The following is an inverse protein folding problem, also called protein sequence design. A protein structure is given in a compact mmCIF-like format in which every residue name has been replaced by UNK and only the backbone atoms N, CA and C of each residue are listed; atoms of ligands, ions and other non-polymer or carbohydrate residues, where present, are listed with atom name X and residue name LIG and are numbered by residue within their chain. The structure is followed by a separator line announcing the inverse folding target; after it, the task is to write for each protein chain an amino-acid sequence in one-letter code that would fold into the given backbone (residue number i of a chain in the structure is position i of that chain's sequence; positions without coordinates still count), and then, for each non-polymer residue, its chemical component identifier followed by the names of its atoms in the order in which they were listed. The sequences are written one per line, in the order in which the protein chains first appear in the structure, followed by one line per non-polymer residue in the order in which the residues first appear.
data_IF_293628302308
#
_entry.id   IF_293628302308
#
_cell.length_a   1.000
_cell.length_b   1.000
_cell.length_c   1.000
_cell.angle_alpha   90.00
_cell.angle_beta   90.00
_cell.angle_gamma   90.00
#
_symmetry.space_group_name_H-M   'P 1'
#
loop_
_entity.id
_entity.type
_entity.pdbx_description
1 polymer ?
#
# COMPACT_ATOMS: atom_id res chain seq x y z
N UNK A 1 -3.59 7.50 -24.29
CA UNK A 1 -2.54 6.91 -23.58
C UNK A 1 -1.97 8.09 -22.84
N UNK A 2 -0.77 8.03 -21.76
CA UNK A 2 -0.11 8.74 -21.11
C UNK A 2 0.70 9.24 -22.14
N UNK A 3 1.60 9.26 -22.69
CA UNK A 3 2.64 9.96 -23.81
C UNK A 3 1.69 10.68 -24.51
N UNK A 4 0.48 10.23 -25.48
CA UNK A 4 0.15 11.17 -26.18
C UNK A 4 -0.74 12.34 -25.58
N UNK A 5 -0.63 12.46 -24.61
CA UNK A 5 -1.58 13.36 -23.45
C UNK A 5 -0.54 14.21 -22.70
N UNK A 6 0.75 13.55 -22.19
CA UNK A 6 1.41 14.33 -22.41
C UNK A 6 2.24 15.07 -23.49
N UNK A 7 2.33 14.53 -24.76
CA UNK A 7 2.66 15.50 -26.16
C UNK A 7 1.69 16.26 -26.36
N UNK A 8 0.19 16.02 -26.41
CA UNK A 8 -0.61 17.23 -26.83
C UNK A 8 -0.68 18.31 -25.82
N UNK A 9 -0.55 18.14 -24.83
CA UNK A 9 -0.62 19.24 -23.60
C UNK A 9 0.28 19.98 -23.06
N UNK A 10 1.77 19.43 -23.82
CA UNK A 10 3.07 19.82 -23.80
C UNK A 10 3.55 19.46 -22.59
N UNK A 11 3.28 18.89 -21.47
CA UNK A 11 3.52 18.24 -20.44
C UNK A 11 4.29 17.38 -20.00
N UNK A 12 5.55 17.23 -18.99
CA UNK A 12 5.99 16.42 -19.11
C UNK A 12 5.89 15.19 -18.03
N UNK A 13 6.04 13.62 -18.78
CA UNK A 13 5.41 12.09 -17.95
C UNK A 13 7.01 11.75 -17.62
N UNK A 14 6.50 11.38 -16.16
CA UNK A 14 7.96 11.02 -15.62
C UNK A 14 7.46 9.67 -14.97
N UNK A 15 7.78 8.33 -15.71
CA UNK A 15 7.55 7.54 -15.29
C UNK A 15 8.29 6.61 -14.37
N UNK A 16 8.44 6.59 -12.52
CA UNK A 16 9.14 5.67 -11.81
C UNK A 16 8.61 4.37 -11.99
N UNK A 17 9.48 3.75 -12.60
CA UNK A 17 9.91 2.23 -13.14
C UNK A 17 10.81 1.41 -11.75
N UNK A 18 10.83 1.51 -10.23
CA UNK A 18 11.64 1.42 -9.45
C UNK A 18 11.31 -0.40 -9.28
N UNK A 19 9.76 -0.78 -9.64
CA UNK A 19 9.53 -2.45 -9.46
C UNK A 19 9.19 -2.77 -10.44
N UNK A 20 10.23 -2.30 -12.22
CA UNK A 20 10.14 -2.90 -13.30
C UNK A 20 10.81 -4.27 -13.25
N UNK A 21 11.52 -4.41 -11.88
CA UNK A 21 12.08 -5.41 -12.02
C UNK A 21 11.83 -6.79 -11.44
N UNK A 22 10.36 -6.45 -10.52
CA UNK A 22 9.68 -7.04 -9.70
C UNK A 22 8.24 -7.76 -9.96
N UNK A 23 7.80 -7.97 -11.33
CA UNK A 23 7.50 -8.63 -12.08
C UNK A 23 7.27 -10.41 -12.13
N UNK A 24 6.41 -10.49 -11.39
CA UNK A 24 6.24 -12.37 -11.35
C UNK A 24 5.03 -13.09 -11.87
N UNK A 25 4.14 -12.63 -13.02
CA UNK A 25 2.99 -12.83 -13.15
C UNK A 25 2.64 -12.60 -15.12
N UNK A 26 2.21 -12.81 -15.60
CA UNK A 26 1.30 -11.60 -16.74
C UNK A 26 0.64 -11.17 -16.46
N UNK A 27 0.36 -10.10 -16.99
CA UNK A 27 1.24 -9.82 -18.36
C UNK A 27 2.74 -9.33 -17.85
N UNK A 28 3.29 -9.16 -18.73
CA UNK A 28 4.91 -8.92 -18.61
C UNK A 28 4.87 -7.43 -18.54
N UNK A 29 5.73 -6.79 -17.76
CA UNK A 29 5.70 -5.22 -17.93
C UNK A 29 5.98 -4.79 -19.10
N UNK A 30 5.34 -3.43 -19.31
CA UNK A 30 5.69 -2.64 -20.60
C UNK A 30 6.41 -1.08 -19.91
N UNK A 31 7.84 -0.92 -20.49
CA UNK A 31 8.23 0.35 -19.85
C UNK A 31 8.02 1.82 -20.98
N UNK A 32 7.63 2.69 -20.41
CA UNK A 32 7.18 3.80 -21.31
C UNK A 32 8.27 3.72 -22.52
N UNK A 33 9.96 3.53 -22.43
CA UNK A 33 11.05 3.13 -23.53
C UNK A 33 10.71 2.82 -24.20
N UNK A 34 9.81 1.00 -24.34
CA UNK A 34 9.65 0.88 -25.72
C UNK A 34 7.95 1.02 -26.45
N UNK A 35 7.41 1.84 -25.49
CA UNK A 35 5.80 2.45 -26.07
C UNK A 35 6.17 3.58 -26.49
N UNK A 36 7.14 5.11 -26.34
CA UNK A 36 7.53 5.82 -26.94
C UNK A 36 7.65 5.85 -28.45
N UNK A 37 8.39 4.68 -29.05
CA UNK A 37 8.58 4.23 -30.79
C UNK A 37 7.11 4.29 -31.61
N UNK A 38 6.30 3.80 -30.90
CA UNK A 38 5.25 3.39 -31.59
C UNK A 38 4.21 4.49 -31.31
N UNK A 39 4.23 6.00 -30.82
CA UNK A 39 3.37 7.00 -30.68
C UNK A 39 3.71 7.72 -31.78
N UNK A 40 3.05 8.08 -32.72
CA UNK A 40 3.08 9.31 -33.49
C UNK A 40 2.84 10.57 -32.92
N UNK A 41 4.16 11.21 -33.30
CA UNK A 41 4.33 12.47 -33.16
C UNK A 41 4.71 13.01 -31.44
N UNK A 42 4.84 11.65 -30.92
CA UNK A 42 5.85 11.79 -29.17
C UNK A 42 6.92 12.82 -29.28
N UNK A 43 6.81 14.03 -28.45
CA UNK A 43 7.66 14.45 -27.91
C UNK A 43 8.83 14.09 -26.64
N UNK A 44 9.45 13.28 -27.20
CA UNK A 44 10.75 12.38 -26.20
C UNK A 44 10.96 13.40 -25.41
N UNK A 45 11.54 14.87 -25.41
CA UNK A 45 11.91 15.46 -24.60
C UNK A 45 10.97 16.08 -23.57
N UNK A 46 9.75 15.29 -23.44
CA UNK A 46 9.04 15.55 -22.08
C UNK A 46 8.86 14.01 -21.36
N UNK A 47 9.61 12.89 -21.46
CA UNK A 47 9.79 11.57 -21.46
C UNK A 47 10.85 11.83 -20.19
N UNK A 48 10.55 11.01 -19.11
CA UNK A 48 11.73 10.59 -18.12
C UNK A 48 11.46 9.35 -17.58
N UNK A 49 12.49 8.82 -16.83
CA UNK A 49 12.21 7.56 -16.59
C UNK A 49 12.78 7.61 -14.97
N UNK A 50 12.50 7.57 -14.05
CA UNK A 50 12.85 7.45 -12.40
C UNK A 50 13.34 5.74 -12.25
N UNK A 51 14.72 5.36 -11.47
CA UNK A 51 14.78 4.33 -11.32
C UNK A 51 15.85 4.14 -10.20
N UNK A 52 15.56 2.71 -9.38
CA UNK A 52 17.04 2.30 -8.20
C UNK A 52 16.46 0.80 -8.56
N UNK A 53 17.66 0.34 -8.07
CA UNK A 53 18.28 -0.93 -7.03
C UNK A 53 17.43 -1.38 -5.85
N UNK A 54 16.86 -0.48 -5.12
CA UNK A 54 16.51 -0.61 -3.94
C UNK A 54 15.57 -1.44 -3.81
N UNK A 55 14.51 -1.69 -4.65
CA UNK A 55 13.40 -2.80 -4.35
C UNK A 55 13.34 -4.37 -4.88
N UNK A 56 13.67 -4.25 -6.19
CA UNK A 56 13.89 -5.20 -7.30
C UNK A 56 15.71 -6.21 -6.88
N UNK A 57 16.64 -5.39 -6.57
CA UNK A 57 17.68 -6.03 -5.80
C UNK A 57 17.64 -6.13 -5.03
N UNK A 58 16.90 -5.38 -3.70
CA UNK A 58 17.08 -5.42 -2.53
C UNK A 58 17.58 -4.99 -1.99
N UNK A 59 18.40 -3.59 -2.66
CA UNK A 59 19.98 -2.97 -1.99
C UNK A 59 19.40 -1.53 -1.62
N UNK A 60 18.44 -1.07 -0.83
CA UNK A 60 17.91 0.17 -0.40
C UNK A 60 19.09 0.88 0.22
N UNK A 61 19.98 0.21 1.00
CA UNK A 61 21.26 0.91 1.27
C UNK A 61 21.96 1.34 1.07
N UNK A 62 22.30 1.26 -0.55
CA UNK A 62 23.22 1.50 -1.40
C UNK A 62 22.94 2.69 -2.11
N UNK A 63 21.78 3.50 -1.96
CA UNK A 63 21.39 4.31 -2.56
C UNK A 63 22.10 4.54 -4.11
N UNK A 64 21.37 3.72 -4.83
CA UNK A 64 21.61 4.02 -5.99
C UNK A 64 20.27 4.53 -6.77
N UNK A 65 20.36 5.78 -7.17
CA UNK A 65 19.03 6.13 -7.69
C UNK A 65 19.79 6.56 -9.25
N UNK A 66 18.61 6.38 -10.46
CA UNK A 66 19.01 6.69 -11.58
C UNK A 66 17.58 7.62 -12.72
N UNK A 67 18.45 8.57 -13.15
CA UNK A 67 17.42 9.43 -13.55
C UNK A 67 17.69 9.66 -15.22
N UNK A 68 16.82 8.57 -16.08
CA UNK A 68 16.61 8.44 -17.45
C UNK A 68 16.16 9.30 -18.19
N UNK A 69 16.64 10.12 -19.33
CA UNK A 69 15.93 11.38 -19.69
C UNK A 69 16.28 11.34 -21.44
N UNK A 70 15.34 11.44 -22.03
CA UNK A 70 16.03 11.67 -23.49
C UNK A 70 16.11 13.14 -23.90
N UNK A 71 15.61 14.30 -23.39
CA UNK A 71 16.08 15.72 -23.51
C UNK A 71 17.45 16.11 -22.44
N UNK A 72 18.45 16.37 -23.55
CA UNK A 72 19.64 16.43 -23.18
C UNK A 72 19.92 17.48 -21.80
N UNK A 73 18.88 18.70 -22.26
CA UNK A 73 19.14 19.92 -21.20
C UNK A 73 18.82 19.33 -19.64
N UNK A 74 17.57 18.25 -20.00
CA UNK A 74 17.33 17.62 -17.77
C UNK A 74 18.67 16.96 -17.86
N UNK A 75 19.08 15.99 -18.72
CA UNK A 75 20.42 15.46 -18.27
C UNK A 75 21.25 16.26 -18.03
N UNK A 76 22.04 17.71 -18.25
CA UNK A 76 23.05 17.98 -18.27
C UNK A 76 22.74 18.77 -16.79
N UNK A 77 21.37 19.20 -16.76
CA UNK A 77 21.00 19.84 -15.18
C UNK A 77 20.71 18.70 -14.15
N UNK A 78 20.07 17.98 -14.46
CA UNK A 78 20.59 16.66 -13.45
C UNK A 78 21.81 15.62 -13.16
N UNK A 79 22.75 16.21 -14.05
CA UNK A 79 24.33 15.49 -13.96
C UNK A 79 24.54 16.90 -12.44
N UNK A 80 24.49 17.73 -12.98
CA UNK A 80 25.58 18.87 -11.96
C UNK A 80 24.63 18.84 -10.47
N UNK A 81 22.98 18.38 -10.84
CA UNK A 81 22.57 18.55 -9.52
C UNK A 81 23.04 16.97 -8.63
N UNK A 82 22.97 15.96 -9.25
CA UNK A 82 23.90 15.31 -8.41
C UNK A 82 24.76 15.02 -8.30
N UNK A 83 25.57 15.78 -8.21
CA UNK A 83 26.33 16.32 -6.88
C UNK A 83 26.47 16.46 -5.63
N UNK A 84 25.28 16.90 -5.65
CA UNK A 84 24.66 16.66 -3.80
C UNK A 84 24.61 15.19 -3.26
N UNK A 85 24.58 14.70 -4.11
CA UNK A 85 23.70 13.11 -4.08
C UNK A 85 24.09 11.44 -4.87
N UNK A 86 26.06 11.51 -5.08
CA UNK A 86 26.27 11.07 -5.54
C UNK A 86 26.50 9.54 -5.32
N UNK A 87 26.53 8.77 -5.80
CA UNK A 87 26.41 7.17 -5.35
C UNK A 87 28.07 6.86 -4.94
N UNK A 88 28.09 6.28 -4.03
CA UNK A 88 29.57 5.90 -3.53
C UNK A 88 30.60 4.91 -4.74
N UNK A 89 31.92 5.43 -4.78
CA UNK A 89 32.72 5.39 -5.82
C UNK A 89 32.72 3.86 -5.86
N UNK A 90 32.75 3.35 -4.51
CA UNK A 90 32.96 1.70 -4.45
C UNK A 90 31.79 1.01 -4.37
N UNK A 91 30.45 1.40 -4.27
CA UNK A 91 29.27 1.10 -4.65
C UNK A 91 29.34 1.30 -6.29
N UNK A 92 29.66 1.41 -6.59
CA UNK A 92 29.40 2.52 -8.31
C UNK A 92 30.55 0.63 -8.94
N UNK A 93 31.54 0.75 -8.69
CA UNK A 93 32.67 -0.29 -8.69
C UNK A 93 31.93 -1.86 -8.48
N UNK A 94 31.71 -2.19 -7.29
CA UNK A 94 30.55 -3.14 -6.67
C UNK A 94 29.92 -3.75 -7.72
N UNK A 95 29.41 -2.96 -7.83
CA UNK A 95 27.66 -3.14 -8.74
C UNK A 95 27.97 -2.94 -10.22
N UNK A 96 28.82 -2.39 -10.67
CA UNK A 96 29.15 -2.92 -12.01
C UNK A 96 30.14 -3.90 -12.39
N UNK A 97 30.16 -4.53 -11.61
CA UNK A 97 30.59 -5.85 -11.22
C UNK A 97 30.04 -6.79 -11.42
N UNK A 98 28.74 -6.87 -10.43
CA UNK A 98 28.29 -7.20 -10.54
C UNK A 98 26.83 -7.80 -11.44
N UNK A 99 26.40 -6.46 -12.18
CA UNK A 99 25.32 -6.02 -13.12
C UNK A 99 26.47 -6.79 -14.46
N UNK A 100 27.11 -6.31 -14.61
CA UNK A 100 28.12 -7.08 -15.57
C UNK A 100 27.87 -8.29 -15.77
N UNK A 101 28.01 -9.21 -14.97
CA UNK A 101 27.87 -10.67 -15.01
C UNK A 101 26.42 -11.37 -14.97
N UNK A 102 26.33 -11.02 -17.12
CA UNK A 102 25.36 -11.68 -17.39
C UNK A 102 24.55 -13.34 -17.21
N UNK A 103 25.24 -14.12 -16.87
CA UNK A 103 24.67 -15.54 -15.83
C UNK A 103 24.40 -14.80 -14.40
N UNK A 104 25.14 -14.35 -13.83
CA UNK A 104 24.26 -14.10 -12.19
C UNK A 104 22.71 -13.12 -12.44
N UNK A 105 22.73 -12.24 -13.32
CA UNK A 105 21.70 -11.92 -13.95
C UNK A 105 20.51 -12.23 -14.24
N UNK A 106 20.38 -13.00 -15.17
CA UNK A 106 19.74 -14.16 -15.53
C UNK A 106 18.87 -14.87 -14.67
N UNK A 107 19.92 -15.55 -14.26
CA UNK A 107 19.62 -16.32 -12.73
C UNK A 107 18.82 -15.61 -11.53
N UNK A 108 19.60 -14.32 -11.24
CA UNK A 108 18.72 -13.75 -10.26
C UNK A 108 17.31 -13.02 -10.79
N UNK A 109 17.34 -12.47 -12.20
CA UNK A 109 15.46 -12.09 -12.51
C UNK A 109 14.48 -13.07 -12.41
N UNK A 110 15.37 -14.69 -12.91
CA UNK A 110 14.01 -15.67 -12.87
C UNK A 110 13.90 -15.87 -11.40
N UNK A 111 14.92 -16.20 -10.98
CA UNK A 111 15.08 -16.73 -9.30
C UNK A 111 14.22 -15.88 -8.64
N UNK A 112 14.01 -14.49 -8.88
CA UNK A 112 13.70 -13.29 -8.01
C UNK A 112 12.00 -13.15 -8.57
N UNK A 113 11.78 -13.47 -9.79
CA UNK A 113 10.42 -13.63 -9.83
C UNK A 113 9.82 -15.04 -9.69
N UNK A 114 10.22 -15.57 -9.80
CA UNK A 114 9.50 -17.40 -8.91
C UNK A 114 9.22 -17.31 -7.66
N UNK A 115 10.62 -16.65 -7.11
CA UNK A 115 10.23 -16.42 -5.41
C UNK A 115 8.95 -15.33 -4.87
N UNK A 116 8.79 -14.16 -5.57
CA UNK A 116 7.99 -13.33 -5.59
C UNK A 116 6.44 -13.88 -6.04
N UNK A 117 6.49 -14.67 -7.23
CA UNK A 117 4.68 -15.37 -7.49
C UNK A 117 4.64 -16.51 -6.25
N UNK A 118 5.69 -17.22 -5.48
CA UNK A 118 5.17 -17.98 -4.62
C UNK A 118 4.86 -17.72 -3.58
N UNK A 119 5.31 -16.65 -3.23
CA UNK A 119 5.15 -15.51 -2.31
C UNK A 119 3.86 -15.15 -2.00
N UNK A 120 3.51 -13.92 -3.52
CA UNK A 120 2.46 -13.56 -3.49
C UNK A 120 1.10 -14.71 -3.29
N UNK A 121 1.04 -15.86 -3.96
CA UNK A 121 0.51 -16.60 -4.15
C UNK A 121 0.08 -17.17 -2.81
N UNK A 122 0.92 -17.99 -1.98
CA UNK A 122 0.79 -18.23 -0.62
C UNK A 122 -0.42 -17.46 0.21
N UNK A 123 0.26 -15.97 0.28
CA UNK A 123 0.20 -15.08 1.09
C UNK A 123 -1.86 -14.55 0.79
N UNK A 124 -1.81 -14.54 -0.86
CA UNK A 124 -3.28 -14.22 -1.63
C UNK A 124 -4.31 -15.35 -1.11
N UNK A 125 -3.21 -16.38 -1.48
CA UNK A 125 -4.07 -17.82 -0.77
C UNK A 125 -4.86 -18.02 0.48
N UNK A 126 -3.77 -17.74 1.19
CA UNK A 126 -4.20 -17.69 2.52
C UNK A 126 -5.19 -16.54 3.20
N UNK A 127 -5.07 -15.22 2.66
CA UNK A 127 -6.32 -14.52 2.79
C UNK A 127 -7.64 -14.72 2.15
N UNK A 128 -7.87 -15.66 0.88
CA UNK A 128 -8.72 -15.91 0.29
C UNK A 128 -9.68 -17.40 1.20
N UNK A 129 -9.28 -17.92 1.84
CA UNK A 129 -9.34 -18.76 3.31
C UNK A 129 -10.38 -18.18 4.03
N UNK A 130 -10.35 -17.19 4.53
CA UNK A 130 -11.26 -16.58 5.38
C UNK A 130 -11.93 -15.14 4.72
N UNK A 131 -12.18 -15.54 2.91
CA UNK A 131 -13.29 -14.63 2.49
C UNK A 131 -12.47 -13.04 2.66
N UNK A 132 -11.03 -12.50 2.61
CA UNK A 132 -10.22 -11.34 2.03
C UNK A 132 -9.77 -12.01 0.84
N UNK A 133 -10.50 -10.88 -0.15
CA UNK A 133 -9.69 -10.68 -1.30
C UNK A 133 -8.23 -9.89 -1.34
N UNK A 134 -8.05 -9.99 -2.85
CA UNK A 134 -6.84 -8.56 -2.84
C UNK A 134 -6.92 -8.33 -4.64
N UNK A 135 -6.48 -6.88 -4.71
CA UNK A 135 -6.57 -6.38 -6.10
C UNK A 135 -5.53 -7.60 -6.42
N UNK A 136 -5.27 -8.29 -7.32
CA UNK A 136 -4.91 -9.12 -8.74
C UNK A 136 -3.51 -8.26 -9.38
N UNK A 137 -2.78 -8.65 -8.45
CA UNK A 137 -1.64 -7.94 -8.77
C UNK A 137 -0.28 -8.89 -9.73
N UNK A 138 0.59 -8.52 -10.48
CA UNK A 138 1.58 -9.01 -11.07
C UNK A 138 3.03 -9.02 -10.66
N UNK A 139 2.97 -7.42 -10.07
CA UNK A 139 4.60 -6.96 -9.65
C UNK A 139 4.35 -6.35 -8.40
N UNK A 140 5.36 -6.18 -7.76
CA UNK A 140 5.66 -5.15 -6.58
C UNK A 140 6.27 -6.18 -5.11
N UNK A 141 6.33 -5.90 -4.37
CA UNK A 141 6.85 -6.79 -3.21
C UNK A 141 5.44 -6.89 -1.65
N UNK A 142 4.54 -6.07 -2.28
CA UNK A 142 3.47 -5.83 -1.47
C UNK A 142 2.06 -6.35 -2.55
N UNK A 143 1.04 -6.74 -1.39
CA UNK A 143 -0.51 -6.83 -2.02
C UNK A 143 -1.25 -6.00 -1.77
N UNK A 144 -2.26 -5.63 -2.51
CA UNK A 144 -3.49 -4.75 -1.93
C UNK A 144 -4.74 -5.21 -1.41
N UNK A 145 -4.72 -5.66 -0.34
CA UNK A 145 -5.79 -5.69 0.41
C UNK A 145 -7.09 -5.18 0.52
N UNK A 146 -8.57 -5.88 0.33
CA UNK A 146 -9.74 -5.59 0.64
C UNK A 146 -10.06 -6.19 1.94
N UNK A 147 -10.68 -4.92 2.90
CA UNK A 147 -10.91 -5.16 3.90
C UNK A 147 -12.61 -4.46 4.40
N UNK A 148 -13.08 -3.88 2.52
CA UNK A 148 -14.03 -3.13 3.28
C UNK A 148 -15.39 -3.88 3.49
N UNK A 149 -15.26 -5.14 3.52
CA UNK A 149 -16.55 -5.78 4.12
C UNK A 149 -16.28 -6.08 5.77
N UNK A 150 -15.07 -5.57 6.44
CA UNK A 150 -14.88 -5.33 7.53
C UNK A 150 -15.07 -4.08 8.23
N UNK A 151 -15.14 -3.14 7.09
CA UNK A 151 -15.65 -1.82 8.21
C UNK A 151 -16.93 -1.30 8.49
N UNK A 152 -16.98 -0.65 9.59
CA UNK A 152 -18.68 -0.70 9.43
C UNK A 152 -19.38 0.56 8.82
N UNK A 153 -18.85 2.15 8.40
CA UNK A 153 -19.32 2.57 7.32
C UNK A 153 -18.03 2.43 6.39
N UNK A 154 -18.35 3.19 5.27
CA UNK A 154 -17.57 3.63 3.94
C UNK A 154 -16.93 4.73 4.15
N UNK A 155 -16.40 4.91 5.35
CA UNK A 155 -15.72 6.32 6.05
C UNK A 155 -13.77 6.35 6.41
N UNK A 156 -12.81 7.33 5.98
CA UNK A 156 -11.66 7.31 6.29
C UNK A 156 -11.89 7.08 7.66
N UNK A 157 -12.57 7.36 9.07
CA UNK A 157 -12.62 7.01 10.08
C UNK A 157 -12.61 5.90 10.25
N UNK A 158 -13.47 5.54 9.69
CA UNK A 158 -13.94 3.82 9.91
C UNK A 158 -12.70 2.90 9.25
N UNK A 159 -12.02 3.60 8.45
CA UNK A 159 -10.77 2.63 7.85
C UNK A 159 -9.13 2.88 8.79
N UNK A 160 -9.38 3.80 9.35
CA UNK A 160 -8.46 4.14 10.46
C UNK A 160 -8.89 3.39 11.97
N UNK A 161 -10.13 3.11 12.33
CA UNK A 161 -10.72 2.86 13.40
C UNK A 161 -9.78 0.78 13.06
N UNK A 162 -9.85 0.47 11.80
CA UNK A 162 -9.90 -1.19 11.55
C UNK A 162 -8.13 -1.10 11.76
N UNK A 163 -7.82 -0.49 10.97
CA UNK A 163 -6.13 -0.31 11.08
C UNK A 163 -6.12 -0.17 12.34
N UNK A 164 -6.39 1.20 14.00
CA UNK A 164 -5.27 0.18 15.21
C UNK A 164 -6.00 -0.93 15.45
N UNK A 165 -7.27 -1.33 15.41
CA UNK A 165 -7.07 -2.61 15.99
C UNK A 165 -6.33 -3.57 15.14
N UNK A 166 -5.99 -3.42 13.83
CA UNK A 166 -5.23 -4.50 13.18
C UNK A 166 -3.74 -3.87 13.77
N UNK A 167 -3.15 -3.19 13.96
CA UNK A 167 -1.87 -2.66 14.67
C UNK A 167 -1.90 -3.16 16.14
N UNK A 168 -2.83 -2.93 16.89
CA UNK A 168 -3.17 -2.97 18.52
C UNK A 168 -3.12 -4.50 18.65
N UNK A 169 -4.36 -4.97 18.13
CA UNK A 169 -4.72 -6.62 18.38
C UNK A 169 -4.40 -7.42 18.02
N UNK A 170 -4.36 -7.56 16.62
CA UNK A 170 -3.77 -8.17 15.60
C UNK A 170 -2.10 -8.34 15.45
N UNK A 171 -1.09 -7.16 15.73
CA UNK A 171 -0.10 -6.92 15.83
C UNK A 171 0.84 -7.13 14.49
N UNK A 172 -0.41 -6.49 13.68
CA UNK A 172 0.54 -6.27 12.57
C UNK A 172 0.53 -5.30 11.87
N UNK A 173 1.58 -4.07 11.23
CA UNK A 173 1.58 -3.36 11.25
C UNK A 173 1.62 -3.28 9.22
N UNK A 174 0.29 -3.08 8.95
CA UNK A 174 -0.32 -2.72 7.40
C UNK A 174 -0.25 -1.21 6.96
N UNK A 175 -0.22 -0.86 6.01
CA UNK A 175 -0.32 0.66 5.65
C UNK A 175 -2.08 1.10 5.32
N UNK A 176 -2.77 1.81 5.62
CA UNK A 176 -4.17 1.98 5.12
C UNK A 176 -4.58 2.47 3.98
N UNK A 177 -5.42 2.44 3.22
CA UNK A 177 -5.45 3.24 1.72
C UNK A 177 -5.46 4.66 2.25
N UNK A 178 -6.18 5.09 3.33
CA UNK A 178 -5.64 7.05 3.02
C UNK A 178 -4.46 7.44 2.91
N UNK A 179 -3.73 6.50 3.18
CA UNK A 179 -2.14 7.24 3.79
C UNK A 179 -1.33 6.99 2.18
N UNK A 180 -1.92 6.71 1.10
CA UNK A 180 -2.04 6.35 0.12
C UNK A 180 -2.97 7.37 -1.07
N UNK A 181 -3.59 7.86 -0.45
CA UNK A 181 -4.98 8.84 -0.92
C UNK A 181 -6.07 8.11 -1.58
N UNK A 182 -5.70 6.90 -1.53
CA UNK A 182 -7.30 5.98 -1.81
C UNK A 182 -8.75 6.82 -1.78
N UNK A 183 -9.49 7.16 -2.99
CA UNK A 183 -10.56 7.27 -2.74
C UNK A 183 -11.62 6.38 -2.16
N UNK A 184 -11.41 5.12 -1.89
CA UNK A 184 -12.39 3.98 -1.45
C UNK A 184 -11.67 3.66 0.01
N UNK A 185 -12.35 3.70 0.94
CA UNK A 185 -11.77 3.46 2.40
C UNK A 185 -12.26 2.04 2.56
N UNK A 186 -11.21 1.42 3.06
CA UNK A 186 -11.25 -0.03 3.37
C UNK A 186 -9.96 -1.24 2.65
N UNK A 187 -8.91 -0.41 1.88
CA UNK A 187 -7.78 -0.83 1.20
C UNK A 187 -6.82 -0.78 2.38
N UNK A 188 -6.05 -2.07 2.07
CA UNK A 188 -4.92 -1.53 2.84
C UNK A 188 -3.18 -2.40 2.16
N UNK A 189 -2.27 -1.77 2.43
CA UNK A 189 -1.00 -2.40 1.43
C UNK A 189 -0.62 -3.37 3.00
N UNK A 190 -0.03 -4.56 2.35
CA UNK A 190 0.47 -5.40 2.96
C UNK A 190 1.86 -5.73 2.49
N UNK A 191 3.08 -5.70 2.93
CA UNK A 191 4.21 -6.19 2.16
C UNK A 191 4.02 -7.65 2.33
N UNK A 192 4.83 -8.32 1.57
CA UNK A 192 5.05 -10.10 1.92
C UNK A 192 6.39 -10.33 1.32
N UNK A 193 7.21 -9.94 0.97
CA UNK A 193 8.52 -9.90 0.53
C UNK A 193 10.24 -9.72 1.58
N UNK A 194 9.68 -9.31 2.89
CA UNK A 194 10.68 -9.36 3.77
C UNK A 194 10.67 -9.84 5.25
N UNK A 195 10.13 -11.34 4.86
CA UNK A 195 10.23 -11.77 6.28
C UNK A 195 10.05 -13.23 5.53
N UNK A 196 10.32 -14.62 6.52
CA UNK A 196 10.48 -15.82 6.59
C UNK A 196 8.54 -16.28 6.39
N UNK A 197 8.62 -17.61 5.57
CA UNK A 197 7.34 -18.39 5.30
C UNK A 197 6.65 -18.83 6.77
N UNK A 198 7.66 -18.80 8.02
CA UNK A 198 6.88 -19.14 9.29
C UNK A 198 6.11 -17.78 9.73
N UNK A 199 7.01 -16.76 9.82
CA UNK A 199 6.59 -15.46 10.22
C UNK A 199 5.39 -14.89 9.36
N UNK A 200 5.76 -15.23 8.06
CA UNK A 200 4.10 -14.90 7.08
C UNK A 200 3.20 -16.70 7.64
N UNK A 201 2.98 -17.28 7.61
CA UNK A 201 2.46 -18.23 8.80
C UNK A 201 1.48 -17.67 9.45
N UNK A 202 2.25 -17.76 10.89
CA UNK A 202 2.02 -16.50 12.23
C UNK A 202 1.04 -15.33 11.50
N UNK A 203 1.55 -14.20 10.60
CA UNK A 203 0.88 -13.38 10.18
C UNK A 203 -0.62 -13.78 9.84
N UNK A 204 -0.61 -14.64 9.02
CA UNK A 204 -1.80 -15.12 8.41
C UNK A 204 -2.95 -15.66 9.31
N UNK A 205 -2.57 -16.88 10.46
CA UNK A 205 -3.02 -17.12 11.18
C UNK A 205 -3.57 -16.48 12.51
N UNK A 206 -3.00 -14.66 12.89
CA UNK A 206 -3.77 -13.89 13.10
C UNK A 206 -4.12 -13.35 12.40
N UNK A 207 -4.56 -13.08 11.17
CA UNK A 207 -5.57 -12.55 10.31
C UNK A 207 -6.56 -13.27 10.18
N UNK A 208 -6.48 -14.75 10.32
CA UNK A 208 -8.03 -15.56 9.86
C UNK A 208 -8.32 -16.00 11.63
N UNK A 209 -7.69 -15.44 12.68
CA UNK A 209 -8.41 -15.58 13.87
C UNK A 209 -9.20 -14.50 14.10
N UNK A 210 -8.49 -13.49 13.60
CA UNK A 210 -9.12 -11.91 13.55
C UNK A 210 -10.40 -11.80 13.02
N UNK A 211 -10.58 -12.34 11.43
CA UNK A 211 -11.98 -12.27 10.67
C UNK A 211 -12.66 -13.25 11.21
N UNK A 212 -12.68 -14.33 11.60
CA UNK A 212 -13.47 -15.61 12.49
C UNK A 212 -14.06 -14.83 13.58
N UNK A 213 -13.38 -13.91 14.41
CA UNK A 213 -13.94 -13.45 15.82
C UNK A 213 -14.39 -12.54 15.43
N UNK A 214 -14.65 -11.43 14.04
CA UNK A 214 -14.65 -10.28 13.92
C UNK A 214 -16.36 -10.73 13.15
N UNK A 215 -16.37 -11.77 12.30
CA UNK A 215 -17.55 -12.55 12.12
C UNK A 215 -18.41 -13.05 12.66
N UNK A 216 -18.14 -13.96 13.65
CA UNK A 216 -18.81 -14.07 15.34
C UNK A 216 -19.51 -12.71 15.82
N UNK A 217 -18.95 -12.16 16.24
CA UNK A 217 -19.22 -10.63 16.70
C UNK A 217 -20.71 -9.99 15.94
N UNK A 218 -20.31 -9.58 14.72
CA UNK A 218 -21.42 -9.23 13.75
C UNK A 218 -22.27 -10.15 13.58
N UNK A 219 -22.36 -11.59 13.39
CA UNK A 219 -23.32 -12.63 13.25
C UNK A 219 -24.34 -12.49 15.07
N UNK A 220 -23.48 -12.51 16.26
CA UNK A 220 -24.30 -11.91 17.71
C UNK A 220 -25.16 -10.89 17.59
N UNK A 221 -24.66 -9.60 17.06
CA UNK A 221 -24.89 -8.47 17.01
C UNK A 221 -26.61 -8.52 16.27
N UNK A 222 -26.64 -8.76 14.59
CA UNK A 222 -27.39 -9.27 13.87
C UNK A 222 -28.46 -10.44 14.55
N UNK A 223 -28.33 -11.19 15.37
CA UNK A 223 -29.26 -11.79 15.90
C UNK A 223 -29.58 -11.46 17.07
N UNK A 224 -29.22 -10.37 17.86
CA UNK A 224 -29.68 -9.52 18.92
C UNK A 224 -30.56 -9.00 18.59
N UNK A 225 -30.32 -8.10 17.00
CA UNK A 225 -31.26 -6.73 16.60
C UNK A 225 -32.65 -7.17 16.19
N UNK A 226 -32.48 -8.54 15.63
CA UNK A 226 -33.64 -9.12 15.25
C UNK A 226 -34.16 -9.59 16.05
N UNK A 227 -33.76 -10.09 17.24
CA UNK A 227 -34.42 -10.88 18.64
C UNK A 227 -35.25 -9.66 19.36
N UNK A 228 -34.50 -8.23 19.49
CA UNK A 228 -35.31 -7.38 20.14
C UNK A 228 -36.04 -6.61 19.04
N UNK A 229 -35.84 -6.64 17.88
CA UNK A 229 -37.06 -5.90 16.89
C UNK A 229 -38.10 -7.11 17.06
N UNK A 230 -38.46 -8.25 17.02
CA UNK A 230 -39.43 -9.38 18.06
C UNK A 230 -39.92 -8.91 19.12
N UNK A 231 -39.25 -8.28 20.03
CA UNK A 231 -39.82 -8.11 21.67
C UNK A 231 -39.93 -6.24 21.50
N UNK A 232 -41.39 -5.86 20.37
CA UNK A 232 -41.63 -4.81 20.69
C UNK A 232 -42.61 -4.92 21.81
N UNK A 233 -42.25 -5.12 22.98
CA UNK A 233 -43.05 -5.23 23.90
C UNK A 233 -43.30 -3.90 23.94
N UNK A 234 -45.19 -3.46 23.55
CA UNK A 234 -45.98 -2.18 24.12
C UNK A 234 -46.22 -1.85 25.59
N UNK A 235 -45.05 -1.16 25.96
CA UNK A 235 -45.32 -0.51 26.89
C UNK A 235 -46.04 0.65 26.58
N UNK A 236 -48.00 0.41 26.97
CA UNK A 236 -48.23 1.68 27.02
C UNK A 236 -48.15 2.65 28.54
N UNK A 237 -47.44 3.64 28.21
CA UNK A 237 -46.99 4.69 29.16
C UNK A 237 -48.34 5.72 28.92
N UNK A 238 -49.59 6.03 29.59
CA UNK A 238 -50.35 7.28 29.66
C UNK A 238 -49.31 8.27 29.39
N UNK A 239 -49.93 9.07 28.49
CA UNK A 239 -49.42 10.48 28.19
C UNK A 239 -49.13 11.49 28.96
N UNK A 240 -47.91 12.11 28.94
CA UNK A 240 -47.63 13.45 29.65
C UNK A 240 -46.41 13.95 29.52
N UNK A 241 -46.37 15.08 28.80
CA UNK A 241 -45.00 16.12 28.47
C UNK A 241 -44.03 15.59 27.40
N UNK A 242 -43.92 16.43 25.88
CA UNK A 242 -42.99 16.39 24.93
C UNK A 242 -41.64 16.64 25.94
N UNK A 243 -40.51 15.55 25.31
CA UNK A 243 -38.94 15.90 25.31
C UNK A 243 -38.45 15.09 24.07
N UNK A 244 -37.34 15.74 23.33
CA UNK A 244 -37.22 15.20 22.16
C UNK A 244 -36.11 14.13 22.32
N UNK A 245 -36.26 13.21 21.19
CA UNK A 245 -35.49 12.31 21.48
C UNK A 245 -33.76 12.47 20.93
N UNK A 246 -32.75 12.76 22.03
CA UNK A 246 -31.34 12.45 21.57
C UNK A 246 -30.54 12.12 22.82
N UNK A 247 -30.76 11.21 23.28
CA UNK A 247 -29.98 10.90 24.99
C UNK A 247 -29.93 8.99 24.82
N UNK A 248 -29.82 8.51 23.83
CA UNK A 248 -29.24 6.99 24.32
C UNK A 248 -28.25 6.18 23.87
N UNK A 249 -26.97 6.55 23.95
CA UNK A 249 -25.77 5.89 24.19
C UNK A 249 -24.68 6.78 24.80
N UNK A 250 -24.54 7.20 25.63
CA UNK A 250 -23.68 7.78 26.45
C UNK A 250 -23.19 7.12 27.71
N UNK A 251 -22.87 6.19 28.35
CA UNK A 251 -21.91 5.27 28.92
C UNK A 251 -20.57 4.89 28.69
N UNK A 252 -19.55 4.84 29.12
CA UNK A 252 -18.84 5.85 30.26
C UNK A 252 -17.33 5.56 30.29
N UNK A 253 -16.63 7.12 30.56
CA UNK A 253 -15.23 7.63 30.63
C UNK A 253 -14.86 7.78 32.39
N UNK A 254 -14.11 6.93 32.76
CA UNK A 254 -13.31 7.76 33.97
C UNK A 254 -12.41 8.61 33.60
N UNK A 255 -12.72 10.09 33.98
CA UNK A 255 -11.41 11.01 34.40
C UNK A 255 -10.12 10.81 33.84
N UNK A 256 -9.97 12.53 33.28
CA UNK A 256 -9.01 12.87 32.07
C UNK A 256 -7.66 13.16 33.36
N UNK A 257 -6.54 13.32 31.89
CA UNK A 257 -5.81 13.63 32.04
C UNK A 257 -4.98 14.63 31.13
N UNK A 258 -4.63 15.65 31.70
CA UNK A 258 -4.40 17.04 30.88
C UNK A 258 -3.35 16.82 29.61
N UNK A 259 -3.68 17.28 28.35
CA UNK A 259 -2.79 17.51 27.54
C UNK A 259 -0.92 18.26 28.11
N UNK A 260 -0.17 17.80 27.76
CA UNK A 260 0.87 18.71 27.66
C UNK A 260 1.16 19.62 26.63
N UNK A 261 0.94 20.70 26.39
CA UNK A 261 1.21 21.67 25.76
C UNK A 261 2.83 21.64 25.65
N UNK A 262 3.37 21.27 24.35
CA UNK A 262 4.97 21.34 24.02
C UNK A 262 5.16 23.01 24.20
N UNK A 263 6.21 23.39 24.83
CA UNK A 263 6.97 25.47 25.00
C UNK A 263 7.45 25.44 23.17
N UNK A 264 6.85 26.33 22.63
CA UNK A 264 7.48 27.27 21.70
C UNK A 264 9.01 27.99 22.46
N UNK A 265 10.31 27.38 21.09
CA UNK A 265 11.37 28.03 21.68
C UNK A 265 11.78 29.28 20.88
N UNK A 266 11.84 30.35 21.34
CA UNK A 266 12.23 31.78 19.99
C UNK A 266 13.18 31.58 19.27
N UNK A 267 13.68 31.49 18.33
CA UNK A 267 14.75 31.39 17.35
C UNK A 267 15.45 33.01 17.57
N UNK A 268 16.99 32.76 18.15
CA UNK A 268 18.34 33.47 18.58
C UNK A 268 19.02 34.04 17.20
#
# INVERSE_FOLDING_TARGET
MLATFATEHRVHLICDEIYAGSVFAKPEFVSIAEVIDDVPGCNRDLIHIAYSLSKDFGLPGFRVGIIYSYNDAVVSCARKMSSFGLVSSQTQHFLAAMLSDAAFMTRFLEESAARLAARHDRFTSGLREVGIGCLRGNAGLFSWMDLRGMLRDATPEAELELWRLIIHKVKLNVSPGTSFHCGEPGWFRVCHANMDDDTMEVALDRIRRFVRQHQHQKAKAERWATSSRGKQLRLSMPRRGAVTAASFFALSTPMGLQSPQSPMVPAS
#
